data_IF_144846044385
#
_entry.id   IF_144846044385
#
_cell.length_a   1.000
_cell.length_b   1.000
_cell.length_c   1.000
_cell.angle_alpha   90.00
_cell.angle_beta   90.00
_cell.angle_gamma   90.00
#
_symmetry.space_group_name_H-M   'P 1'
#
loop_
_entity.id
_entity.type
_entity.pdbx_description
1 polymer ?
#
# COMPACT_ATOMS: atom_id res chain seq x y z
N UNK A 1 15.91 -58.32 -48.41
CA UNK A 1 16.99 -57.14 -48.67
C UNK A 1 17.33 -56.10 -48.22
N UNK A 2 18.38 -56.51 -47.84
CA UNK A 2 19.52 -55.81 -46.41
C UNK A 2 20.06 -54.53 -47.14
N UNK A 3 19.89 -53.32 -46.70
CA UNK A 3 20.35 -52.06 -46.78
C UNK A 3 21.49 -51.78 -45.87
N UNK A 4 22.93 -51.75 -46.09
CA UNK A 4 23.76 -51.60 -44.71
C UNK A 4 24.23 -50.15 -44.07
N UNK A 5 24.67 -50.06 -43.32
CA UNK A 5 24.37 -48.63 -42.10
C UNK A 5 25.79 -48.01 -43.30
N UNK A 6 25.71 -46.57 -43.09
CA UNK A 6 26.87 -45.79 -43.29
C UNK A 6 27.28 -45.62 -42.09
N UNK A 7 28.05 -45.71 -41.25
CA UNK A 7 29.00 -45.27 -40.01
C UNK A 7 29.50 -43.80 -40.34
N UNK A 8 29.12 -42.43 -40.24
CA UNK A 8 29.92 -41.53 -40.08
C UNK A 8 30.81 -41.16 -38.85
N UNK A 9 32.11 -41.51 -38.52
CA UNK A 9 33.19 -41.32 -37.60
C UNK A 9 32.77 -39.51 -37.76
N UNK A 10 31.90 -38.60 -36.78
CA UNK A 10 32.49 -37.31 -36.47
C UNK A 10 33.51 -37.29 -35.45
N UNK A 11 34.95 -37.06 -35.06
CA UNK A 11 35.82 -36.90 -34.39
C UNK A 11 35.70 -35.09 -34.32
N UNK A 12 35.33 -35.22 -33.40
CA UNK A 12 35.07 -33.87 -32.56
C UNK A 12 36.56 -33.48 -32.27
N UNK A 13 37.25 -32.36 -32.23
CA UNK A 13 38.03 -31.42 -31.81
C UNK A 13 37.67 -30.86 -30.49
N UNK A 14 38.30 -30.57 -29.65
CA UNK A 14 37.83 -29.99 -28.50
C UNK A 14 38.32 -28.34 -28.74
N UNK A 15 37.10 -27.57 -29.12
CA UNK A 15 37.59 -25.86 -29.38
C UNK A 15 37.68 -25.54 -28.06
N UNK A 16 39.35 -25.27 -27.70
CA UNK A 16 39.67 -24.53 -26.63
C UNK A 16 38.73 -23.08 -26.42
N UNK A 17 38.20 -23.22 -25.11
CA UNK A 17 37.82 -22.05 -24.59
C UNK A 17 38.16 -20.86 -24.40
N UNK A 18 38.13 -19.65 -24.91
CA UNK A 18 38.87 -18.22 -25.29
C UNK A 18 38.94 -17.70 -23.94
N UNK A 19 39.55 -18.56 -22.76
CA UNK A 19 39.60 -17.71 -21.15
C UNK A 19 39.75 -16.51 -21.55
N UNK A 20 38.45 -15.83 -21.28
CA UNK A 20 38.15 -14.03 -21.50
C UNK A 20 38.76 -13.61 -20.22
N UNK A 21 40.13 -13.40 -20.39
CA UNK A 21 41.11 -12.66 -19.30
C UNK A 21 40.51 -11.05 -19.15
N UNK A 22 39.93 -10.80 -18.24
CA UNK A 22 39.13 -9.62 -18.10
C UNK A 22 40.04 -8.45 -17.67
N UNK A 23 40.90 -7.68 -18.08
CA UNK A 23 41.70 -6.47 -17.52
C UNK A 23 41.55 -6.42 -16.02
N UNK A 24 42.42 -6.65 -14.94
CA UNK A 24 42.69 -5.82 -13.60
C UNK A 24 41.43 -4.39 -13.04
N UNK A 25 41.21 -4.03 -14.17
CA UNK A 25 40.86 -2.65 -13.86
C UNK A 25 39.12 -2.32 -14.01
N UNK A 26 38.50 -4.03 -14.45
CA UNK A 26 37.32 -3.49 -14.96
C UNK A 26 36.28 -3.84 -12.99
N UNK A 27 37.28 -4.72 -12.11
CA UNK A 27 36.91 -5.62 -10.71
C UNK A 27 36.85 -4.32 -9.95
N UNK A 28 37.52 -3.30 -10.19
CA UNK A 28 37.42 -1.90 -9.23
C UNK A 28 36.24 -1.13 -9.01
N UNK A 29 35.26 -1.31 -10.65
CA UNK A 29 34.26 -0.73 -10.77
C UNK A 29 33.23 -0.89 -10.06
N UNK A 30 33.35 -2.60 -10.09
CA UNK A 30 31.55 -3.34 -9.83
C UNK A 30 31.82 -3.13 -8.25
N UNK A 31 32.96 -2.86 -7.60
CA UNK A 31 32.67 -3.24 -5.92
C UNK A 31 32.46 -1.61 -5.51
N UNK A 32 32.44 -0.99 -6.23
CA UNK A 32 31.71 0.77 -5.79
C UNK A 32 30.42 0.53 -6.26
N UNK A 33 29.84 -0.21 -7.04
CA UNK A 33 28.34 -0.02 -7.10
C UNK A 33 27.69 -1.36 -5.83
N UNK A 34 28.28 -2.01 -5.23
CA UNK A 34 27.63 -2.69 -4.75
C UNK A 34 27.20 -2.11 -3.03
N UNK A 35 28.10 -1.02 -2.90
CA UNK A 35 28.29 0.28 -1.44
C UNK A 35 26.82 1.05 -1.81
N UNK A 36 26.42 1.30 -2.47
CA UNK A 36 25.22 2.13 -3.05
C UNK A 36 23.89 1.37 -2.08
N UNK A 37 23.78 2.56 -0.70
CA UNK A 37 23.24 1.88 0.43
C UNK A 37 21.48 1.94 -0.46
N UNK A 38 20.72 0.68 -0.62
CA UNK A 38 19.50 0.57 -1.26
C UNK A 38 18.86 2.22 -0.59
N UNK A 39 18.16 2.76 -1.55
CA UNK A 39 17.40 4.19 -0.82
C UNK A 39 16.36 3.41 -0.51
N UNK A 40 16.09 3.27 0.25
CA UNK A 40 14.42 2.90 1.37
C UNK A 40 14.18 4.24 0.87
N UNK A 41 13.19 3.92 -0.04
CA UNK A 41 11.90 5.39 -0.76
C UNK A 41 10.71 5.28 0.78
N UNK A 42 10.58 6.44 1.48
CA UNK A 42 10.13 6.40 2.20
C UNK A 42 8.80 6.42 1.44
N UNK A 43 7.78 5.46 2.16
CA UNK A 43 6.28 5.51 1.63
C UNK A 43 4.80 5.92 2.79
N UNK A 44 4.06 6.37 1.85
CA UNK A 44 2.87 6.86 2.65
C UNK A 44 1.78 5.71 2.12
N UNK A 45 1.18 5.61 3.02
CA UNK A 45 -0.25 4.27 3.12
C UNK A 45 -1.32 4.62 3.64
N UNK A 46 -2.38 4.95 2.82
CA UNK A 46 -3.95 4.87 3.65
C UNK A 46 -4.57 3.66 4.23
N UNK A 47 -4.99 3.28 4.87
CA UNK A 47 -5.43 2.41 5.49
C UNK A 47 -6.90 2.37 5.93
N UNK A 48 -8.31 1.76 5.58
CA UNK A 48 -9.46 1.48 5.85
C UNK A 48 -9.87 0.60 6.39
N UNK A 49 -10.89 0.57 7.75
CA UNK A 49 -11.11 -0.25 8.25
C UNK A 49 -12.86 -0.21 8.44
N UNK A 50 -13.38 -1.08 8.90
CA UNK A 50 -15.01 -0.70 9.59
C UNK A 50 -14.35 -1.80 10.88
N UNK A 51 -15.45 -1.33 11.57
CA UNK A 51 -15.49 -2.06 13.46
C UNK A 51 -16.70 -2.20 14.00
N UNK A 52 -17.74 -3.00 13.59
CA UNK A 52 -17.77 -4.52 13.00
C UNK A 52 -17.42 -4.01 11.60
N UNK A 53 -16.94 -5.21 11.02
CA UNK A 53 -16.89 -5.15 9.38
C UNK A 53 -18.02 -5.24 8.69
N UNK A 54 -19.02 -5.91 9.29
CA UNK A 54 -20.52 -6.50 8.83
C UNK A 54 -21.65 -5.77 10.08
N UNK A 55 -22.54 -5.09 9.27
CA UNK A 55 -23.07 -4.66 9.72
C UNK A 55 -24.88 -4.96 8.99
N UNK A 56 -26.10 -5.12 9.85
CA UNK A 56 -27.27 -4.82 9.09
C UNK A 56 -27.55 -3.57 8.91
N UNK A 57 -28.95 -3.81 7.95
CA UNK A 57 -29.38 -2.31 8.04
C UNK A 57 -29.64 -1.42 9.28
N UNK A 58 -29.31 -0.45 9.34
CA UNK A 58 -29.68 0.84 10.79
C UNK A 58 -28.58 0.52 11.60
N UNK A 59 -27.99 -0.71 11.94
CA UNK A 59 -26.56 -0.50 12.39
C UNK A 59 -25.74 -0.18 12.29
N UNK A 60 -24.65 0.59 13.58
CA UNK A 60 -23.45 1.36 13.18
C UNK A 60 -22.09 0.85 13.37
N UNK A 61 -21.42 1.38 12.71
CA UNK A 61 -19.58 0.71 12.81
C UNK A 61 -18.83 1.85 12.50
N UNK A 62 -17.78 1.72 13.18
CA UNK A 62 -16.68 2.56 13.17
C UNK A 62 -16.01 2.65 11.90
N UNK A 63 -15.78 3.66 11.50
CA UNK A 63 -15.04 3.62 9.62
C UNK A 63 -13.85 4.41 10.63
N UNK A 64 -12.78 3.68 10.23
CA UNK A 64 -11.53 4.42 10.35
C UNK A 64 -10.34 4.16 9.30
N UNK A 65 -9.63 5.43 9.30
CA UNK A 65 -9.29 5.88 8.25
C UNK A 65 -7.89 5.87 8.84
N UNK A 66 -6.70 5.21 8.52
CA UNK A 66 -5.19 5.25 8.91
C UNK A 66 -4.22 5.63 7.92
N UNK A 67 -3.59 7.15 8.07
CA UNK A 67 -2.78 7.66 7.11
C UNK A 67 -1.00 6.60 8.45
N UNK A 68 -0.42 5.81 7.54
CA UNK A 68 0.67 5.83 7.72
C UNK A 68 2.13 6.80 7.01
N UNK A 69 3.16 6.78 7.92
CA UNK A 69 3.96 7.30 7.38
C UNK A 69 5.49 6.56 7.48
N UNK A 70 6.46 6.06 7.13
CA UNK A 70 7.08 5.42 7.48
C UNK A 70 8.62 5.64 7.04
N UNK A 71 8.35 7.60 6.97
CA UNK A 71 9.50 7.96 6.46
C UNK A 71 10.34 8.52 7.68
N UNK A 72 11.68 8.21 8.28
CA UNK A 72 11.93 8.58 9.81
C UNK A 72 12.73 9.69 9.58
N UNK A 73 12.98 10.53 8.37
CA UNK A 73 13.44 12.09 8.26
C UNK A 73 12.62 13.04 8.70
N UNK A 74 11.57 12.71 8.43
CA UNK A 74 10.70 13.65 7.91
C UNK A 74 8.86 13.85 8.04
N UNK A 75 7.98 14.53 9.10
CA UNK A 75 7.05 14.42 9.04
C UNK A 75 6.29 14.93 8.12
N UNK A 76 4.72 14.30 7.48
CA UNK A 76 3.83 14.79 6.72
C UNK A 76 3.26 15.81 6.73
N UNK A 77 3.19 17.29 6.66
CA UNK A 77 2.09 17.98 6.87
C UNK A 77 1.74 18.52 5.52
N UNK A 78 0.39 19.50 5.89
CA UNK A 78 -0.83 20.08 4.87
C UNK A 78 -1.30 18.79 4.48
N UNK A 79 -1.55 17.60 4.99
CA UNK A 79 -2.26 16.57 4.33
C UNK A 79 -3.86 16.50 3.98
N UNK A 80 -3.94 16.39 2.73
CA UNK A 80 -5.47 16.56 2.86
C UNK A 80 -5.96 14.72 1.96
N UNK A 81 -6.99 14.67 2.34
CA UNK A 81 -8.14 13.46 2.47
C UNK A 81 -9.32 13.82 2.00
N UNK A 82 -9.52 12.79 1.22
CA UNK A 82 -11.34 12.55 0.78
C UNK A 82 -11.13 11.29 0.47
N UNK A 83 -12.08 10.42 1.54
CA UNK A 83 -12.62 9.43 1.44
C UNK A 83 -13.75 9.41 1.32
N UNK A 84 -14.83 8.67 0.12
CA UNK A 84 -15.92 8.82 0.15
C UNK A 84 -16.53 7.32 0.34
N UNK A 85 -17.59 7.47 0.99
CA UNK A 85 -18.13 5.83 1.43
C UNK A 85 -19.27 5.84 0.52
N UNK A 86 -18.83 5.07 -0.39
CA UNK A 86 -19.94 4.90 -1.74
C UNK A 86 -19.20 3.18 -2.14
N UNK A 87 -20.09 2.36 -2.00
CA UNK A 87 -20.20 0.93 -2.47
C UNK A 87 -20.57 0.63 -3.96
N UNK A 88 -19.02 0.17 -4.40
CA UNK A 88 -19.52 -0.20 -5.70
C UNK A 88 -20.30 -1.90 -6.20
N UNK A 89 -20.91 -1.67 -7.42
CA UNK A 89 -21.14 -2.29 -8.08
C UNK A 89 -23.00 -3.07 -7.48
N UNK A 90 -23.67 -2.11 -6.74
CA UNK A 90 -25.34 -2.91 -6.57
C UNK A 90 -26.24 -1.87 -6.46
N UNK A 91 -27.04 -1.41 -7.24
CA UNK A 91 -28.04 -1.05 -7.60
C UNK A 91 -29.60 -1.62 -6.82
N UNK A 92 -29.88 -1.01 -6.16
CA UNK A 92 -29.84 0.08 -5.58
C UNK A 92 -28.76 0.07 -4.68
N UNK A 93 -27.78 1.36 -5.02
CA UNK A 93 -26.47 1.06 -4.13
C UNK A 93 -26.38 1.08 -2.52
N UNK A 94 -26.06 0.27 -1.62
CA UNK A 94 -26.62 0.10 -0.30
C UNK A 94 -25.02 1.69 0.05
N UNK A 95 -26.40 2.38 0.96
CA UNK A 95 -25.56 4.40 0.98
C UNK A 95 -24.96 3.60 2.32
N UNK A 96 -23.55 3.61 2.43
CA UNK A 96 -23.09 4.06 3.79
C UNK A 96 -23.46 5.60 4.02
N UNK A 97 -23.41 6.41 5.24
CA UNK A 97 -23.48 7.06 5.48
C UNK A 97 -22.92 7.66 6.82
N UNK A 98 -22.08 8.48 7.32
CA UNK A 98 -21.98 9.11 8.39
C UNK A 98 -23.15 9.66 9.26
N UNK A 99 -23.13 8.94 10.74
CA UNK A 99 -24.40 9.21 11.59
C UNK A 99 -23.55 10.27 12.77
N UNK A 100 -24.72 10.95 13.52
CA UNK A 100 -24.35 11.55 14.64
C UNK A 100 -23.37 10.81 15.82
N UNK A 101 -22.29 11.30 15.90
CA UNK A 101 -22.01 10.29 17.30
C UNK A 101 -20.22 11.06 17.08
N UNK A 102 -19.51 9.54 18.32
CA UNK A 102 -18.06 10.47 18.27
C UNK A 102 -17.28 10.66 17.23
N UNK A 103 -16.44 11.61 17.16
CA UNK A 103 -15.54 11.40 15.59
C UNK A 103 -14.18 11.76 16.22
N UNK A 104 -13.17 10.92 16.05
CA UNK A 104 -11.70 11.27 16.43
C UNK A 104 -11.06 11.85 14.99
N UNK A 105 -9.86 12.92 15.45
CA UNK A 105 -9.16 13.12 14.60
C UNK A 105 -7.65 12.97 15.36
N UNK A 106 -7.10 12.50 15.06
CA UNK A 106 -5.52 12.69 15.74
C UNK A 106 -4.31 13.30 14.45
N UNK A 107 -4.85 13.78 13.38
CA UNK A 107 -4.15 13.90 12.12
C UNK A 107 -3.91 15.42 12.48
N UNK A 108 -4.83 16.52 13.50
CA UNK A 108 -5.04 17.25 13.28
C UNK A 108 -5.55 18.12 11.89
N UNK A 109 -5.59 19.15 11.92
CA UNK A 109 -6.17 20.34 10.86
C UNK A 109 -7.79 20.27 11.01
N UNK A 110 -8.38 20.37 9.73
CA UNK A 110 -10.05 20.55 9.47
C UNK A 110 -10.22 19.26 9.31
N UNK A 111 -11.23 18.43 9.61
CA UNK A 111 -12.03 17.04 8.85
C UNK A 111 -13.74 17.95 9.24
N UNK A 112 -13.95 17.26 7.82
CA UNK A 112 -15.43 17.94 7.58
C UNK A 112 -16.01 16.15 7.47
N UNK A 113 -17.32 15.53 8.46
CA UNK A 113 -17.40 14.92 8.14
C UNK A 113 -19.20 14.83 8.67
N UNK A 114 -19.55 15.41 7.89
CA UNK A 114 -21.45 15.83 8.35
C UNK A 114 -22.19 14.43 8.42
N UNK A 115 -22.93 14.26 9.16
CA UNK A 115 -24.27 13.69 9.15
C UNK A 115 -25.30 13.26 8.30
N UNK A 116 -25.65 12.24 7.67
CA UNK A 116 -26.23 12.39 6.34
C UNK A 116 -25.20 12.50 5.39
N UNK A 117 -24.00 12.69 5.30
CA UNK A 117 -23.06 13.02 4.12
C UNK A 117 -22.21 11.41 3.78
N UNK A 118 -21.87 11.38 2.75
CA UNK A 118 -20.89 10.15 2.19
C UNK A 118 -20.17 10.70 1.92
N UNK A 119 -19.03 11.29 2.47
CA UNK A 119 -17.85 12.20 2.59
C UNK A 119 -16.81 12.03 3.94
N UNK A 120 -16.20 11.87 3.96
CA UNK A 120 -14.77 12.39 5.24
C UNK A 120 -13.63 13.31 4.20
N UNK A 121 -13.76 13.95 4.83
CA UNK A 121 -12.35 15.48 4.05
C UNK A 121 -11.81 15.87 5.25
N UNK A 122 -10.38 15.67 5.39
CA UNK A 122 -8.96 15.76 6.18
C UNK A 122 -8.44 16.98 5.34
N UNK A 123 -8.22 18.07 6.15
CA UNK A 123 -7.60 19.59 5.46
C UNK A 123 -6.40 19.56 6.20
N UNK A 124 -5.11 20.33 5.81
CA UNK A 124 -4.50 20.57 6.39
C UNK A 124 -3.52 19.59 7.77
N UNK A 125 -3.80 18.26 7.44
CA UNK A 125 -3.15 17.65 8.84
C UNK A 125 -1.76 17.32 8.70
N UNK A 126 -1.31 16.70 9.86
CA UNK A 126 0.13 16.13 9.49
C UNK A 126 0.23 14.67 10.17
N UNK A 127 1.14 14.04 9.63
CA UNK A 127 1.73 12.63 10.05
C UNK A 127 3.03 12.86 10.74
N UNK A 128 3.05 12.13 12.04
CA UNK A 128 4.66 12.32 12.39
C UNK A 128 5.43 11.35 11.26
N UNK A 129 6.84 11.81 11.78
CA UNK A 129 8.18 10.53 11.33
C UNK A 129 8.17 9.89 11.81
N UNK A 130 7.87 8.32 11.48
CA UNK A 130 8.80 7.71 12.00
C UNK A 130 9.61 7.37 12.81
N UNK A 131 9.95 6.53 13.93
CA UNK A 131 10.83 6.76 14.76
C UNK A 131 11.61 5.36 14.58
N UNK A 132 11.52 4.98 14.07
CA UNK A 132 12.49 3.95 13.48
C UNK A 132 12.28 2.79 11.70
N UNK A 133 13.18 2.03 11.64
CA UNK A 133 12.62 1.18 10.62
C UNK A 133 11.77 -0.10 10.81
N UNK A 134 10.56 0.15 10.26
CA UNK A 134 9.85 -0.60 10.63
C UNK A 134 8.28 -0.67 10.94
N UNK A 135 7.38 -1.37 10.07
CA UNK A 135 5.79 -0.80 10.18
C UNK A 135 5.60 -0.53 11.92
N UNK A 136 6.14 -1.18 13.06
CA UNK A 136 5.84 -0.82 14.35
C UNK A 136 6.69 0.72 14.63
N UNK A 137 7.13 1.33 14.01
CA UNK A 137 8.14 2.51 14.21
C UNK A 137 7.58 3.46 13.57
N UNK A 138 6.55 3.35 12.34
CA UNK A 138 5.87 4.56 11.26
C UNK A 138 5.41 5.38 12.36
N UNK A 139 5.05 6.64 11.85
CA UNK A 139 4.44 7.42 12.25
C UNK A 139 2.85 7.65 11.65
N UNK A 140 2.17 7.90 12.53
CA UNK A 140 0.35 7.00 12.53
C UNK A 140 -0.25 8.15 13.09
N UNK A 141 -1.76 8.11 11.85
CA UNK A 141 -2.62 9.32 12.70
C UNK A 141 -4.00 8.58 12.01
N UNK A 142 -5.09 8.73 12.96
CA UNK A 142 -6.30 7.93 12.89
C UNK A 142 -7.23 9.25 12.69
N UNK A 143 -8.23 8.34 11.60
CA UNK A 143 -9.51 9.34 11.78
C UNK A 143 -10.71 8.67 12.41
N UNK A 144 -11.28 8.66 12.88
CA UNK A 144 -12.46 7.40 13.25
C UNK A 144 -13.85 8.19 12.88
N UNK A 145 -15.22 7.96 12.83
CA UNK A 145 -15.95 8.32 12.47
C UNK A 145 -17.18 7.28 12.21
N UNK A 146 -18.69 7.39 12.95
CA UNK A 146 -19.40 6.69 13.17
C UNK A 146 -20.36 6.59 11.47
N UNK A 147 -20.62 5.41 10.88
CA UNK A 147 -21.33 5.19 9.71
C UNK A 147 -22.56 4.15 9.82
N UNK A 148 -23.42 4.20 9.03
CA UNK A 148 -24.64 3.08 9.12
C UNK A 148 -24.90 2.91 7.55
N UNK A 149 -26.01 2.00 7.34
CA UNK A 149 -26.03 1.82 6.03
C UNK A 149 -27.38 1.12 6.13
N UNK A 150 -27.72 2.03 4.86
CA UNK A 150 -29.46 1.82 4.47
C UNK A 150 -30.27 0.99 3.87
N UNK A 151 -28.75 -0.38 3.57
CA UNK A 151 -29.65 -1.62 2.96
C UNK A 151 -28.78 -2.61 4.03
N UNK A 152 -30.07 -3.57 4.06
CA UNK A 152 -28.99 -4.77 4.25
C UNK A 152 -28.53 -5.78 3.41
N UNK A 153 -27.47 -6.05 4.50
CA UNK A 153 -26.54 -7.61 3.56
C UNK A 153 -25.56 -7.40 2.39
N UNK A 154 -24.47 -6.72 3.02
CA UNK A 154 -23.35 -6.63 2.30
C UNK A 154 -22.18 -6.67 3.22
N UNK A 155 -20.90 -7.66 2.65
CA UNK A 155 -19.78 -7.21 3.38
C UNK A 155 -18.93 -5.54 3.29
N UNK A 156 -19.09 -4.76 4.08
CA UNK A 156 -18.22 -4.06 3.52
C UNK A 156 -16.52 -4.15 3.82
N UNK A 157 -16.02 -4.58 2.88
CA UNK A 157 -15.19 -4.12 2.85
C UNK A 157 -13.72 -2.93 2.57
N UNK A 158 -13.25 -2.52 3.77
CA UNK A 158 -12.35 -1.48 3.21
C UNK A 158 -10.94 -1.62 2.14
#
# INVERSE_FOLDING_TARGET
MFNPMARMMFRGHPAGMPTLRLPRRWILNLAVVALLPGMAFATTTVNHSFTPATIVQGDESDYTIEIVNDNTGSALSNVKLTSLLTVAGALPSPKIYIVPGSTTNTCGGTLAATPGGTSVVLTGGSVPAAVGLGAADAGRCLITVKVSSTTTGGNQTA
#
